data_IF_800470979983
#
_entry.id   IF_800470979983
#
_cell.length_a   1.000
_cell.length_b   1.000
_cell.length_c   1.000
_cell.angle_alpha   90.00
_cell.angle_beta   90.00
_cell.angle_gamma   90.00
#
_symmetry.space_group_name_H-M   'P 1'
#
loop_
_entity.id
_entity.type
_entity.pdbx_description
1 polymer ?
#
# COMPACT_ATOMS: atom_id res chain seq x y z
N UNK A 1 87.75 0.28 19.04
CA UNK A 1 86.99 -0.08 17.95
C UNK A 1 86.13 -1.64 18.52
N UNK A 2 85.31 -1.69 18.92
CA UNK A 2 84.21 -3.04 18.72
C UNK A 2 82.78 -2.04 18.61
N UNK A 3 81.89 -2.62 17.59
CA UNK A 3 80.86 -2.20 17.18
C UNK A 3 79.48 -3.23 17.91
N UNK A 4 78.86 -2.30 18.54
CA UNK A 4 77.69 -2.58 19.29
C UNK A 4 76.73 -3.23 18.05
N UNK A 5 76.71 -4.65 18.26
CA UNK A 5 75.47 -5.61 17.64
C UNK A 5 73.92 -5.47 18.22
N UNK A 6 73.13 -4.72 17.72
CA UNK A 6 72.09 -4.63 18.38
C UNK A 6 71.26 -5.93 17.30
N UNK A 7 70.95 -7.26 17.97
CA UNK A 7 69.82 -7.79 17.26
C UNK A 7 68.63 -7.31 17.32
N UNK A 8 68.25 -6.81 15.66
CA UNK A 8 67.07 -6.64 15.85
C UNK A 8 66.14 -7.89 15.45
N UNK A 9 65.57 -8.32 16.16
CA UNK A 9 64.07 -9.30 16.15
C UNK A 9 63.65 -8.39 15.52
N UNK A 10 63.12 -9.03 14.18
CA UNK A 10 62.58 -8.93 13.06
C UNK A 10 61.39 -9.75 13.60
N UNK A 11 60.30 -9.40 14.31
CA UNK A 11 59.17 -10.05 14.65
C UNK A 11 58.68 -9.56 13.30
N UNK A 12 58.81 -11.01 12.38
CA UNK A 12 57.98 -11.27 10.91
C UNK A 12 56.54 -10.96 10.99
N UNK A 13 55.92 -9.86 11.64
CA UNK A 13 54.39 -9.86 11.79
C UNK A 13 53.77 -10.52 10.02
N UNK A 14 53.66 -11.88 10.55
CA UNK A 14 53.14 -12.34 9.04
C UNK A 14 51.68 -11.42 9.24
N UNK A 15 51.53 -10.82 8.44
CA UNK A 15 50.24 -10.21 8.07
C UNK A 15 49.60 -11.67 7.53
N UNK A 16 48.69 -12.35 8.57
CA UNK A 16 47.74 -13.52 7.86
C UNK A 16 46.95 -12.46 6.66
N UNK A 17 46.87 -12.79 5.53
CA UNK A 17 45.96 -12.45 4.69
C UNK A 17 44.95 -12.82 4.99
N UNK A 18 44.09 -12.84 6.03
CA UNK A 18 42.75 -13.40 6.52
C UNK A 18 42.00 -12.76 5.67
N UNK A 19 41.31 -13.31 4.87
CA UNK A 19 40.69 -13.61 3.36
C UNK A 19 39.73 -12.85 4.15
N UNK A 20 38.99 -11.55 3.68
CA UNK A 20 38.01 -10.54 4.18
C UNK A 20 36.68 -11.69 4.78
N UNK A 21 36.06 -11.55 5.80
CA UNK A 21 35.30 -12.25 5.77
C UNK A 21 33.98 -11.81 5.20
N UNK A 22 33.08 -13.06 4.79
CA UNK A 22 31.94 -12.55 3.81
C UNK A 22 30.85 -11.88 4.65
N UNK A 23 29.76 -11.49 3.85
CA UNK A 23 28.59 -10.73 4.53
C UNK A 23 27.61 -11.59 4.16
N UNK A 24 26.59 -11.84 5.24
CA UNK A 24 25.35 -12.34 5.09
C UNK A 24 24.49 -11.48 5.28
N UNK A 25 23.65 -11.24 4.38
CA UNK A 25 22.67 -10.02 3.51
C UNK A 25 21.28 -10.72 3.40
N UNK A 26 20.54 -10.30 4.05
CA UNK A 26 19.11 -10.75 3.48
C UNK A 26 18.84 -12.59 2.73
N UNK A 27 19.50 -12.82 3.68
CA UNK A 27 19.71 -14.64 3.14
C UNK A 27 21.30 -14.85 2.12
N UNK A 28 21.47 -13.66 1.63
CA UNK A 28 22.48 -13.79 0.66
C UNK A 28 23.95 -13.68 0.92
N UNK A 29 24.99 -14.13 0.79
CA UNK A 29 26.25 -14.15 1.00
C UNK A 29 26.86 -13.57 -0.11
N UNK A 30 27.62 -12.20 0.56
CA UNK A 30 28.63 -11.15 0.20
C UNK A 30 30.21 -11.03 -0.01
N UNK A 31 31.17 -11.40 -1.07
CA UNK A 31 32.15 -11.10 -0.76
C UNK A 31 33.09 -10.40 0.59
N UNK A 32 33.71 -10.56 1.17
CA UNK A 32 34.72 -9.32 2.52
C UNK A 32 35.07 -8.62 1.54
N UNK A 33 34.99 -7.28 1.83
CA UNK A 33 35.77 -6.12 1.21
C UNK A 33 34.87 -5.73 -0.24
N UNK A 34 33.83 -6.34 -1.16
CA UNK A 34 33.40 -5.71 -2.16
C UNK A 34 32.45 -4.94 -1.76
N UNK A 35 31.70 -4.30 -3.21
CA UNK A 35 30.69 -3.55 -2.77
C UNK A 35 29.62 -4.59 -3.25
N UNK A 36 28.27 -4.04 -3.18
CA UNK A 36 27.30 -5.16 -3.77
C UNK A 36 25.86 -4.72 -3.48
N UNK A 37 25.08 -5.11 -4.72
CA UNK A 37 23.62 -4.19 -4.88
C UNK A 37 22.87 -5.39 -4.11
N UNK A 38 21.59 -4.94 -3.56
CA UNK A 38 20.31 -6.02 -3.65
C UNK A 38 19.37 -5.23 -3.45
N UNK A 39 18.33 -6.20 -4.04
CA UNK A 39 16.65 -4.93 -3.89
C UNK A 39 15.90 -5.73 -2.96
N UNK A 40 15.18 -5.06 -2.29
CA UNK A 40 14.12 -5.84 -1.05
C UNK A 40 12.79 -4.51 -1.61
N UNK A 41 12.04 -4.90 -1.87
CA UNK A 41 10.84 -4.45 -2.55
C UNK A 41 10.93 -3.64 -3.57
N UNK A 42 10.34 -2.00 -3.38
CA UNK A 42 10.93 -1.03 -4.51
C UNK A 42 12.04 -0.50 -4.49
N UNK A 43 13.01 -1.18 -3.63
CA UNK A 43 14.22 -0.08 -3.09
C UNK A 43 15.76 -1.09 -3.56
N UNK A 44 15.81 -0.49 -4.24
CA UNK A 44 17.92 -0.81 -4.52
C UNK A 44 18.62 -0.79 -3.11
N UNK A 45 19.34 -0.96 -2.33
CA UNK A 45 20.29 -0.95 -1.97
C UNK A 45 21.57 -0.69 -2.41
N UNK A 46 22.44 0.02 -2.24
CA UNK A 46 23.65 -0.09 -2.89
C UNK A 46 24.58 -0.14 -1.63
N UNK A 47 25.59 -1.33 -1.21
CA UNK A 47 25.96 -1.72 0.01
C UNK A 47 27.47 -2.06 0.06
N UNK A 48 28.36 -1.46 1.03
CA UNK A 48 30.11 -1.91 1.58
C UNK A 48 29.41 -3.19 2.48
N UNK A 49 30.42 -4.05 2.06
CA UNK A 49 31.00 -5.17 3.07
C UNK A 49 32.04 -5.40 2.88
N UNK A 50 32.31 -4.46 4.70
CA UNK A 50 33.60 -4.83 5.09
C UNK A 50 34.72 -6.11 5.22
N UNK A 51 35.82 -5.87 5.16
CA UNK A 51 36.37 -7.15 5.84
C UNK A 51 36.28 -8.02 6.58
N UNK A 52 35.86 -7.14 7.85
CA UNK A 52 35.32 -7.51 9.56
C UNK A 52 34.10 -8.60 9.27
N UNK A 53 33.36 -8.49 8.00
CA UNK A 53 31.87 -9.12 7.84
C UNK A 53 30.76 -8.00 8.48
N UNK A 54 31.46 -6.91 8.73
CA UNK A 54 30.00 -5.94 8.95
C UNK A 54 29.99 -5.24 7.16
N UNK A 55 28.64 -4.99 6.83
CA UNK A 55 28.00 -4.13 6.39
C UNK A 55 26.76 -2.99 6.12
N UNK A 56 27.28 -2.15 5.44
CA UNK A 56 26.36 -0.49 5.44
C UNK A 56 25.93 0.00 4.34
N UNK A 57 24.96 -0.02 4.21
CA UNK A 57 23.97 0.86 3.11
C UNK A 57 23.50 2.06 3.31
N UNK A 58 24.21 3.00 3.03
CA UNK A 58 23.99 4.44 3.03
C UNK A 58 22.96 4.96 2.37
N UNK A 59 21.72 5.40 3.03
CA UNK A 59 20.14 5.59 2.41
C UNK A 59 20.76 6.55 1.32
N UNK A 60 21.84 7.50 1.42
CA UNK A 60 22.23 8.36 0.34
C UNK A 60 22.39 7.33 -1.41
N UNK A 61 22.39 6.08 -0.99
CA UNK A 61 23.39 5.39 -2.36
C UNK A 61 21.56 4.16 -2.53
N UNK A 62 20.78 4.25 -1.87
CA UNK A 62 19.52 3.46 -2.31
C UNK A 62 18.71 4.28 -3.31
N UNK A 63 18.21 3.70 -4.12
CA UNK A 63 17.41 3.85 -5.40
C UNK A 63 16.21 3.17 -5.37
N UNK A 64 15.24 3.80 -5.59
CA UNK A 64 13.42 3.42 -5.71
C UNK A 64 13.71 3.12 -7.51
N UNK A 65 13.36 2.08 -7.07
CA UNK A 65 12.96 1.39 -8.69
C UNK A 65 11.49 1.28 -9.13
N UNK A 66 10.79 1.61 -8.48
CA UNK A 66 9.36 2.04 -8.41
C UNK A 66 9.11 3.31 -9.17
N UNK A 67 10.09 4.30 -9.41
CA UNK A 67 10.41 5.14 -9.84
C UNK A 67 10.57 5.21 -11.15
N UNK A 68 10.08 4.24 -11.93
CA UNK A 68 10.27 3.64 -13.56
C UNK A 68 9.52 4.40 -14.29
N UNK A 69 9.56 6.04 -14.19
CA UNK A 69 8.15 6.69 -15.30
C UNK A 69 7.69 7.77 -14.67
N UNK A 70 8.64 8.62 -14.88
CA UNK A 70 8.20 10.27 -14.41
C UNK A 70 9.70 10.45 -13.82
N UNK A 71 10.63 11.40 -14.84
CA UNK A 71 11.32 12.27 -14.86
C UNK A 71 11.37 13.39 -13.47
N UNK A 72 12.77 13.58 -12.94
CA UNK A 72 13.01 14.77 -12.05
C UNK A 72 13.25 16.22 -12.39
N UNK A 73 11.58 16.25 -12.86
CA UNK A 73 11.47 17.86 -12.78
C UNK A 73 10.74 18.50 -11.93
N UNK A 74 10.65 19.58 -11.14
CA UNK A 74 9.45 20.25 -10.11
C UNK A 74 8.12 19.90 -10.91
N UNK A 75 7.45 18.97 -10.25
CA UNK A 75 6.42 18.90 -10.41
C UNK A 75 5.11 17.45 -10.83
N UNK A 76 6.08 16.63 -10.55
CA UNK A 76 5.76 15.02 -10.56
C UNK A 76 5.37 14.83 -9.16
N UNK A 77 4.48 14.69 -8.35
CA UNK A 77 3.71 14.23 -7.47
C UNK A 77 3.45 13.31 -7.86
N UNK A 78 4.08 12.40 -6.76
CA UNK A 78 3.77 10.61 -7.12
C UNK A 78 2.19 10.00 -6.40
N UNK A 79 1.75 9.16 -7.26
CA UNK A 79 0.41 8.37 -6.94
C UNK A 79 0.29 7.42 -6.05
N UNK A 80 -0.66 7.90 -5.08
CA UNK A 80 -1.34 6.79 -3.36
C UNK A 80 -2.06 5.62 -4.58
N UNK A 81 -1.61 4.32 -3.80
CA UNK A 81 -2.44 3.24 -4.11
C UNK A 81 -3.19 3.05 -2.62
N UNK A 82 -4.12 2.67 -2.92
CA UNK A 82 -5.41 2.96 -2.38
C UNK A 82 -6.38 1.95 -2.51
N UNK A 83 -6.76 0.82 -1.51
CA UNK A 83 -7.57 -0.39 -1.76
C UNK A 83 -7.71 -0.66 -3.30
N UNK A 84 -6.82 -0.63 -3.89
CA UNK A 84 -5.99 -1.20 -5.31
C UNK A 84 -6.71 -0.26 -6.47
N UNK A 85 -7.36 1.02 -6.05
CA UNK A 85 -6.84 2.06 -6.72
C UNK A 85 -5.67 2.69 -7.10
N UNK A 86 -5.13 3.58 -8.09
CA UNK A 86 -4.21 4.71 -8.19
C UNK A 86 -4.69 6.34 -7.94
N UNK A 87 -4.32 7.05 -7.76
CA UNK A 87 -5.18 8.21 -7.19
C UNK A 87 -3.91 9.19 -7.61
N UNK A 88 -4.27 10.39 -8.11
CA UNK A 88 -3.51 11.55 -8.56
C UNK A 88 -2.89 11.68 -7.14
N UNK A 89 -1.17 11.86 -7.12
CA UNK A 89 -0.13 12.89 -6.16
C UNK A 89 -0.90 14.01 -6.25
N UNK A 90 -1.07 14.67 -4.85
CA UNK A 90 -0.99 16.06 -4.36
C UNK A 90 -2.56 16.69 -4.46
N UNK A 91 -3.30 15.56 -4.82
CA UNK A 91 -4.95 15.50 -5.11
C UNK A 91 -6.18 14.88 -3.45
N UNK A 92 -6.64 15.43 -3.41
CA UNK A 92 -7.92 15.03 -2.43
C UNK A 92 -8.77 13.65 -3.70
N UNK A 93 -9.62 13.17 -2.93
CA UNK A 93 -9.71 11.78 -3.54
C UNK A 93 -10.87 11.11 -2.71
N UNK A 94 -11.88 10.22 -2.71
CA UNK A 94 -12.99 10.10 -2.18
C UNK A 94 -12.72 7.97 -2.55
N UNK A 95 -13.41 7.38 -1.96
CA UNK A 95 -13.26 5.67 -2.15
C UNK A 95 -14.10 5.17 -1.25
N UNK A 96 -15.06 4.52 -1.87
CA UNK A 96 -15.91 3.69 -1.24
C UNK A 96 -15.54 2.04 -0.30
N UNK A 97 -15.79 1.86 0.88
CA UNK A 97 -15.54 0.14 1.63
C UNK A 97 -16.58 0.52 2.51
N UNK A 98 -16.94 -0.78 1.57
CA UNK A 98 -18.45 -1.07 2.88
C UNK A 98 -19.55 0.06 2.80
N UNK A 99 -20.40 0.12 3.63
CA UNK A 99 -20.85 1.39 3.63
C UNK A 99 -20.30 2.39 4.25
N UNK A 100 -19.18 3.24 4.10
CA UNK A 100 -18.34 4.39 4.39
C UNK A 100 -17.68 4.30 3.02
N UNK A 101 -18.16 6.20 3.42
CA UNK A 101 -17.22 7.13 2.03
C UNK A 101 -15.92 7.72 2.88
N UNK A 102 -14.50 7.08 2.36
CA UNK A 102 -13.53 7.78 3.06
C UNK A 102 -12.94 9.18 1.69
N UNK A 103 -12.89 10.07 2.58
CA UNK A 103 -12.15 11.46 2.04
C UNK A 103 -10.86 11.56 2.08
N UNK A 104 -9.92 11.13 1.20
CA UNK A 104 -8.27 11.15 1.30
C UNK A 104 -7.79 12.54 0.94
N UNK A 105 -6.64 12.50 1.14
CA UNK A 105 -5.34 13.36 0.64
C UNK A 105 -4.57 12.49 0.17
N UNK A 106 -4.14 12.46 -0.75
CA UNK A 106 -3.09 11.74 -1.85
C UNK A 106 -1.84 12.86 -1.38
N UNK A 107 -0.44 13.03 -0.79
CA UNK A 107 0.77 13.08 -0.92
C UNK A 107 1.60 12.92 -2.11
N UNK A 108 2.32 13.72 -2.17
CA UNK A 108 3.26 13.63 -3.29
C UNK A 108 4.50 12.21 -3.06
N UNK A 109 4.74 12.32 -2.19
CA UNK A 109 5.61 11.11 -1.82
C UNK A 109 4.86 9.81 -1.95
N UNK A 110 4.08 10.02 -2.46
CA UNK A 110 2.82 8.35 -2.30
C UNK A 110 1.69 8.03 -0.67
N UNK A 111 2.84 8.46 0.16
CA UNK A 111 1.57 8.63 1.47
C UNK A 111 -0.05 9.29 1.28
N UNK A 112 -0.74 8.56 1.91
CA UNK A 112 -1.99 9.04 1.91
C UNK A 112 -3.04 9.05 3.29
N UNK A 113 -3.58 10.14 3.80
CA UNK A 113 -4.50 10.33 5.01
C UNK A 113 -6.02 10.26 4.84
N UNK A 114 -6.63 9.46 5.20
CA UNK A 114 -8.10 9.37 5.26
C UNK A 114 -8.73 9.95 6.80
N UNK A 115 -8.79 11.16 7.20
CA UNK A 115 -9.21 11.56 8.65
C UNK A 115 -10.58 10.96 8.91
N UNK A 116 -10.95 10.21 10.10
CA UNK A 116 -12.03 9.85 10.63
C UNK A 116 -13.09 11.08 10.46
N UNK A 117 -12.67 11.94 10.79
CA UNK A 117 -13.59 12.69 11.10
C UNK A 117 -14.35 13.04 9.51
N UNK A 118 -14.21 12.87 8.28
CA UNK A 118 -13.70 13.27 7.20
C UNK A 118 -14.83 11.73 6.39
N UNK A 119 -15.01 10.99 7.37
CA UNK A 119 -15.23 9.38 6.53
C UNK A 119 -17.29 9.72 6.94
N UNK A 120 -17.75 9.45 6.07
CA UNK A 120 -19.73 9.69 5.92
C UNK A 120 -19.79 8.39 5.61
N UNK A 121 -20.85 7.95 6.48
CA UNK A 121 -21.63 6.67 6.50
C UNK A 121 -22.85 7.06 5.30
N UNK A 122 -22.20 6.51 3.71
CA UNK A 122 -23.25 6.80 2.70
C UNK A 122 -24.06 5.66 2.65
N UNK A 123 -24.04 4.24 3.83
CA UNK A 123 -25.32 3.45 3.84
C UNK A 123 -26.54 4.45 4.66
N UNK A 124 -27.50 4.73 4.39
CA UNK A 124 -28.32 5.83 5.03
C UNK A 124 -29.07 4.93 5.81
N UNK A 125 -29.22 4.82 7.42
CA UNK A 125 -30.06 4.06 8.37
C UNK A 125 -29.25 3.47 9.23
N UNK A 126 -29.72 3.72 10.60
CA UNK A 126 -29.30 2.76 11.67
C UNK A 126 -27.90 1.88 12.07
N UNK A 127 -27.47 3.21 13.37
CA UNK A 127 -27.14 2.96 14.04
C UNK A 127 -25.58 1.86 14.51
N UNK A 128 -25.61 0.94 13.50
CA UNK A 128 -24.52 -0.30 13.83
C UNK A 128 -24.49 -0.81 12.11
N UNK A 129 -24.32 0.27 10.88
CA UNK A 129 -23.89 -0.10 9.98
C UNK A 129 -24.18 -1.24 8.62
N UNK A 130 -25.12 -1.75 9.03
CA UNK A 130 -25.51 -2.62 7.83
C UNK A 130 -27.33 -2.82 8.14
N UNK A 131 -27.90 -1.78 7.05
CA UNK A 131 -29.06 -1.80 6.67
C UNK A 131 -29.31 -3.08 6.10
N UNK A 132 -30.62 -3.77 6.80
CA UNK A 132 -30.77 -5.07 5.78
C UNK A 132 -31.52 -4.83 4.40
N UNK A 133 -31.53 -5.87 3.70
CA UNK A 133 -32.14 -6.28 2.28
C UNK A 133 -33.23 -6.20 2.25
N UNK A 134 -33.92 -5.62 1.61
CA UNK A 134 -35.36 -6.37 0.96
C UNK A 134 -35.64 -7.52 0.37
N UNK A 135 -36.33 -8.89 1.24
CA UNK A 135 -36.72 -10.12 0.10
C UNK A 135 -38.03 -9.89 -0.09
N UNK A 136 -38.57 -9.66 -1.39
CA UNK A 136 -39.62 -9.36 -2.13
C UNK A 136 -39.89 -10.72 -3.29
N UNK A 137 -41.03 -11.21 -2.84
CA UNK A 137 -40.89 -12.62 -3.99
C UNK A 137 -39.87 -13.29 -4.46
N UNK A 138 -39.10 -13.96 -3.34
CA UNK A 138 -37.86 -14.69 -3.46
C UNK A 138 -36.66 -13.73 -4.26
N UNK A 139 -36.93 -12.55 -3.89
CA UNK A 139 -35.66 -11.98 -4.90
C UNK A 139 -35.38 -10.84 -3.63
N UNK A 140 -34.11 -10.40 -3.81
CA UNK A 140 -33.34 -9.57 -2.54
C UNK A 140 -33.15 -7.75 -3.63
N UNK A 141 -33.51 -7.00 -2.48
CA UNK A 141 -33.42 -5.50 -3.28
C UNK A 141 -32.89 -5.11 -1.91
N UNK A 142 -31.62 -4.39 -2.52
CA UNK A 142 -30.82 -3.16 -1.70
C UNK A 142 -31.93 -1.83 -1.51
N UNK A 143 -31.36 -1.19 -0.41
CA UNK A 143 -32.24 0.37 0.40
C UNK A 143 -32.69 0.79 -0.55
N UNK A 144 -34.12 1.52 -1.22
CA UNK A 144 -34.44 2.75 -1.28
C UNK A 144 -35.14 2.03 -2.58
N UNK A 145 -35.59 2.85 -3.65
CA UNK A 145 -36.87 2.49 -4.79
C UNK A 145 -36.11 1.67 -5.20
N UNK A 146 -37.21 0.38 -5.78
CA UNK A 146 -36.83 -0.53 -6.82
C UNK A 146 -38.28 -0.89 -7.52
N UNK A 147 -38.07 -1.58 -8.52
CA UNK A 147 -39.00 -1.68 -9.36
C UNK A 147 -39.23 -3.36 -9.42
N UNK A 148 -40.31 -3.64 -9.50
CA UNK A 148 -40.25 -5.22 -9.47
C UNK A 148 -42.16 -5.86 -10.60
N UNK A 149 -41.59 -6.83 -11.35
CA UNK A 149 -42.50 -7.02 -12.41
C UNK A 149 -43.17 -8.70 -11.68
N UNK A 150 -44.70 -8.71 -11.94
CA UNK A 150 -45.08 -9.83 -11.12
C UNK A 150 -46.59 -9.54 -12.44
N UNK A 151 -46.46 -10.87 -12.85
CA UNK A 151 -47.33 -11.26 -13.80
C UNK A 151 -47.49 -9.61 -15.31
N UNK A 152 -48.94 -9.05 -15.12
CA UNK A 152 -49.13 -8.13 -15.82
C UNK A 152 -48.91 -6.78 -15.65
N UNK A 153 -47.68 -6.97 -14.01
CA UNK A 153 -47.84 -5.42 -13.72
C UNK A 153 -46.54 -4.96 -12.75
N UNK A 154 -46.00 -4.02 -12.88
CA UNK A 154 -44.83 -3.40 -12.94
C UNK A 154 -45.21 -2.87 -11.78
N UNK A 155 -44.43 -2.84 -10.65
CA UNK A 155 -44.59 -2.48 -9.25
C UNK A 155 -43.56 -1.21 -8.71
N UNK A 156 -43.61 -0.50 -8.19
CA UNK A 156 -42.81 0.65 -7.57
C UNK A 156 -43.12 0.66 -6.39
N UNK A 157 -41.40 -0.01 -5.72
CA UNK A 157 -41.50 -0.19 -3.97
C UNK A 157 -40.46 0.27 -3.41
N UNK A 158 -40.22 0.89 -1.98
CA UNK A 158 -39.74 1.29 -1.33
C UNK A 158 -39.24 0.24 -0.18
N UNK A 159 -38.12 -0.25 -0.52
CA UNK A 159 -36.85 -1.13 0.69
C UNK A 159 -36.44 0.04 1.82
N UNK A 160 -36.94 -0.72 3.11
CA UNK A 160 -36.49 0.73 4.37
C UNK A 160 -35.18 -0.35 4.94
N UNK A 161 -34.58 0.22 5.51
CA UNK A 161 -33.49 -0.02 6.05
C UNK A 161 -33.54 -1.28 7.26
N UNK A 162 -34.84 -1.64 7.83
CA UNK A 162 -35.19 -2.90 9.07
C UNK A 162 -35.19 -3.68 8.22
N UNK A 163 -35.26 -3.86 6.70
CA UNK A 163 -35.61 -4.68 6.12
C UNK A 163 -37.07 -4.76 5.54
N UNK A 164 -37.94 -3.94 5.89
CA UNK A 164 -38.88 -3.90 5.13
C UNK A 164 -39.55 -3.63 3.95
N UNK A 165 -40.69 -3.64 3.22
CA UNK A 165 -40.50 -3.02 2.11
C UNK A 165 -42.23 -2.98 1.72
N UNK A 166 -42.76 -1.51 1.03
CA UNK A 166 -44.05 -1.31 0.60
C UNK A 166 -43.83 -0.94 -0.92
N UNK A 167 -44.82 -1.88 -1.88
CA UNK A 167 -44.94 -0.96 -3.31
C UNK A 167 -46.57 -0.15 -3.10
N UNK A 168 -46.56 0.71 -3.30
CA UNK A 168 -48.04 1.42 -2.72
C UNK A 168 -49.14 1.03 -4.43
N UNK A 169 -49.93 0.52 -4.55
CA UNK A 169 -50.59 0.54 -5.50
C UNK A 169 -50.98 1.32 -6.35
N UNK A 170 -50.98 2.81 -6.07
CA UNK A 170 -51.13 4.35 -6.82
C UNK A 170 -49.66 4.26 -7.78
N UNK A 171 -48.61 3.20 -7.55
CA UNK A 171 -47.44 3.54 -8.46
C UNK A 171 -46.90 2.21 -8.77
N UNK A 172 -48.20 1.37 -9.40
CA UNK A 172 -48.28 0.13 -9.97
C UNK A 172 -48.92 0.63 -11.80
N UNK A 173 -48.16 -0.36 -12.53
CA UNK A 173 -48.35 0.45 -14.01
C UNK A 173 -48.60 -1.50 -14.97
N UNK A 174 -49.40 -1.15 -15.49
CA UNK A 174 -49.76 -2.60 -16.25
C UNK A 174 -48.94 -2.23 -17.44
N UNK A 175 -48.10 -3.53 -17.49
CA UNK A 175 -47.33 -3.31 -18.80
C UNK A 175 -47.62 -4.62 -19.58
N UNK A 176 -49.10 -5.27 -19.93
CA UNK A 176 -49.97 -5.85 -20.50
C UNK A 176 -50.65 -4.33 -20.59
#
# INVERSE_FOLDING_TARGET
MLKLLVLLSAVLVVCSAQGCTNCQVDGRTYRGGSNFQFDRGCYRFSCKCNCDGSWNCPSSLTTNKCTGGGNQNAGACGNCQVNGGSYRGGSDFQFDRGCNRFSCRCNCDGSWNCPSSLTTSICSGGRNGACRNCEAYGRTYGRGSFQMDQGCYRYSCTCNCDGSWNCPAGKTKSIC
#
